data_IF_039673631069
#
_entry.id   IF_039673631069
#
_cell.length_a   1.000
_cell.length_b   1.000
_cell.length_c   1.000
_cell.angle_alpha   90.00
_cell.angle_beta   90.00
_cell.angle_gamma   90.00
#
_symmetry.space_group_name_H-M   'P 1'
#
loop_
_entity.id
_entity.type
_entity.pdbx_description
1 polymer ?
#
# COMPACT_ATOMS: atom_id res chain seq x y z
N UNK A 1 18.21 -7.85 -0.62
CA UNK A 1 16.68 -7.68 -1.32
C UNK A 1 16.94 -6.30 -1.26
N UNK A 2 16.96 -4.91 -1.39
CA UNK A 2 16.56 -3.42 -1.82
C UNK A 2 15.47 -3.40 -1.92
N UNK A 3 15.17 -2.53 -0.78
CA UNK A 3 13.42 -2.23 -0.96
C UNK A 3 13.57 -0.27 -0.87
N UNK A 4 12.79 0.00 -1.54
CA UNK A 4 12.09 1.23 -1.35
C UNK A 4 10.89 1.26 -0.93
N UNK A 5 11.21 2.03 0.13
CA UNK A 5 9.42 2.37 1.07
C UNK A 5 8.62 3.96 0.57
N UNK A 6 7.89 4.24 0.18
CA UNK A 6 7.53 5.83 0.14
C UNK A 6 6.56 5.87 0.95
N UNK A 7 6.04 7.18 1.50
CA UNK A 7 5.37 7.31 2.69
C UNK A 7 5.78 6.55 4.13
N UNK A 8 7.38 6.28 4.13
CA UNK A 8 7.67 5.62 5.09
C UNK A 8 7.92 6.07 6.31
N UNK A 9 6.91 7.36 6.71
CA UNK A 9 6.91 8.16 7.99
C UNK A 9 5.50 8.26 8.08
N UNK A 10 4.38 7.22 7.46
CA UNK A 10 2.64 7.09 7.82
C UNK A 10 2.87 6.35 8.88
N UNK A 11 1.34 5.52 9.11
CA UNK A 11 1.26 4.96 9.87
C UNK A 11 1.28 3.82 9.64
N UNK A 12 0.94 3.24 8.40
CA UNK A 12 1.55 1.87 7.89
C UNK A 12 2.45 1.72 7.10
N UNK A 13 3.45 2.96 6.65
CA UNK A 13 4.56 3.35 6.07
C UNK A 13 5.55 2.79 7.00
N UNK A 14 5.34 3.32 8.22
CA UNK A 14 6.60 2.74 9.69
C UNK A 14 6.27 1.57 9.93
N UNK A 15 5.01 0.41 10.19
CA UNK A 15 4.74 -0.63 10.25
C UNK A 15 5.52 -1.53 9.18
N UNK A 16 5.70 -1.02 7.82
CA UNK A 16 6.01 -1.89 6.55
C UNK A 16 7.46 -1.60 6.78
N UNK A 17 8.23 -0.09 7.55
CA UNK A 17 9.76 -0.57 7.52
C UNK A 17 9.95 -1.02 8.82
N UNK A 18 9.24 -1.34 10.00
CA UNK A 18 9.64 -2.14 10.89
C UNK A 18 9.90 -3.98 10.67
N UNK A 19 8.84 -4.52 9.88
CA UNK A 19 8.66 -5.31 8.93
C UNK A 19 9.94 -5.86 8.53
N UNK A 20 10.21 -4.80 7.11
CA UNK A 20 11.48 -5.38 6.20
C UNK A 20 13.40 -4.93 7.10
N UNK A 21 13.00 -4.40 8.24
CA UNK A 21 13.77 -3.91 8.92
C UNK A 21 14.40 -5.49 9.78
N UNK A 22 13.28 -5.47 10.07
CA UNK A 22 13.17 -7.58 10.68
C UNK A 22 13.89 -8.41 9.47
N UNK A 23 13.49 -8.26 8.99
CA UNK A 23 13.93 -9.37 8.39
C UNK A 23 15.38 -9.03 7.31
N UNK A 24 15.97 -8.12 7.90
CA UNK A 24 17.06 -7.44 7.15
C UNK A 24 17.53 -7.23 5.83
N UNK A 25 16.13 -6.49 5.71
CA UNK A 25 16.41 -5.81 4.13
C UNK A 25 17.09 -4.20 3.76
N UNK A 26 18.02 -4.05 2.97
CA UNK A 26 18.56 -3.22 2.93
C UNK A 26 17.23 -2.23 2.30
N UNK A 27 17.36 -0.63 3.12
CA UNK A 27 16.17 0.11 2.92
C UNK A 27 16.28 1.59 2.49
N UNK A 28 15.61 1.99 1.17
CA UNK A 28 15.55 3.14 1.25
C UNK A 28 13.83 3.99 1.85
N UNK A 29 14.28 4.80 2.30
CA UNK A 29 13.04 5.43 3.14
C UNK A 29 12.59 6.48 2.30
N UNK A 30 11.71 6.97 1.70
CA UNK A 30 11.23 8.40 0.96
C UNK A 30 9.93 8.85 1.72
N UNK A 31 10.52 10.22 2.62
CA UNK A 31 9.49 10.61 3.53
C UNK A 31 9.43 12.25 3.14
N UNK A 32 8.05 13.08 3.15
CA UNK A 32 8.50 14.24 3.12
C UNK A 32 8.73 14.90 4.84
N UNK A 33 8.95 14.17 5.63
CA UNK A 33 9.76 14.68 6.78
C UNK A 33 10.57 13.47 7.34
N UNK A 34 11.54 14.16 8.17
CA UNK A 34 12.35 14.08 8.87
C UNK A 34 11.74 13.10 10.19
N UNK A 35 12.07 11.86 10.02
CA UNK A 35 11.89 11.08 10.96
C UNK A 35 12.99 10.06 11.61
N UNK A 36 13.08 9.79 12.78
CA UNK A 36 13.62 8.48 13.58
C UNK A 36 12.79 7.81 13.14
N UNK A 37 14.08 6.29 12.40
CA UNK A 37 12.87 5.07 12.46
C UNK A 37 13.34 3.98 13.31
N UNK A 38 13.42 3.68 14.21
CA UNK A 38 13.74 2.47 15.41
C UNK A 38 14.14 1.67 14.65
N UNK A 39 15.49 1.17 14.51
CA UNK A 39 15.96 -0.06 13.55
C UNK A 39 16.69 -0.13 12.39
N UNK A 40 16.87 1.26 12.26
CA UNK A 40 16.70 1.42 10.49
C UNK A 40 18.47 2.12 10.60
N UNK A 41 19.33 1.98 11.32
CA UNK A 41 20.65 2.75 11.77
C UNK A 41 21.30 2.90 10.19
N UNK A 42 21.12 1.77 8.83
CA UNK A 42 21.61 1.68 7.98
C UNK A 42 20.81 1.94 6.63
N UNK A 43 19.51 2.62 7.02
CA UNK A 43 18.55 3.02 6.00
C UNK A 43 18.75 3.83 5.44
N UNK A 44 19.05 4.10 3.69
CA UNK A 44 18.95 5.20 3.28
C UNK A 44 17.40 6.01 3.33
N UNK A 45 17.67 7.28 4.03
CA UNK A 45 16.64 8.32 3.62
C UNK A 45 16.97 9.65 2.62
N UNK A 46 15.67 9.56 2.19
CA UNK A 46 15.55 11.03 1.09
C UNK A 46 14.22 11.25 0.93
N UNK A 47 14.39 12.40 0.61
CA UNK A 47 13.14 13.63 0.78
C UNK A 47 13.20 13.95 -0.62
N UNK A 48 11.96 13.29 -1.27
CA UNK A 48 11.53 13.23 -2.80
C UNK A 48 9.91 13.78 -2.77
N UNK A 49 9.78 14.53 -3.80
CA UNK A 49 8.80 15.20 -4.29
C UNK A 49 8.12 13.85 -4.69
N UNK A 50 6.82 13.41 -4.23
CA UNK A 50 5.88 12.28 -4.66
C UNK A 50 5.69 12.55 -6.58
N UNK A 51 5.31 13.72 -6.25
CA UNK A 51 4.38 14.31 -7.88
C UNK A 51 5.98 14.51 -8.44
N UNK A 52 7.03 14.56 -8.21
CA UNK A 52 8.22 14.58 -9.06
C UNK A 52 8.30 13.37 -9.78
N UNK A 53 8.01 12.44 -11.06
CA UNK A 53 7.86 11.49 -11.77
C UNK A 53 9.72 10.99 -11.75
N UNK A 54 10.54 12.54 -12.06
CA UNK A 54 11.89 12.07 -12.58
C UNK A 54 12.92 12.06 -11.87
N UNK A 55 12.67 12.86 -10.10
CA UNK A 55 13.08 12.76 -9.28
C UNK A 55 12.66 10.74 -8.49
N UNK A 56 11.38 10.63 -8.33
CA UNK A 56 11.21 9.46 -7.90
C UNK A 56 12.11 8.22 -8.85
N UNK A 57 11.73 8.08 -9.67
CA UNK A 57 12.74 7.55 -10.81
C UNK A 57 14.36 7.37 -10.56
N UNK A 58 14.68 8.50 -10.24
CA UNK A 58 16.01 8.15 -9.90
C UNK A 58 16.28 7.35 -8.43
N UNK A 59 15.32 8.22 -7.79
CA UNK A 59 15.13 7.46 -6.41
C UNK A 59 14.91 5.59 -6.59
N UNK A 60 14.13 5.52 -7.05
CA UNK A 60 13.71 3.81 -7.46
C UNK A 60 15.13 3.03 -8.04
N UNK A 61 16.03 3.44 -8.49
CA UNK A 61 16.93 3.11 -8.87
C UNK A 61 17.89 1.63 -8.18
N UNK A 62 18.18 0.87 -8.72
CA UNK A 62 18.95 -0.08 -7.60
C UNK A 62 18.01 -0.89 -6.31
N UNK A 63 16.77 -0.08 -6.46
CA UNK A 63 15.87 -1.39 -5.54
C UNK A 63 15.13 -2.25 -6.66
N UNK A 64 15.03 -3.87 -5.48
CA UNK A 64 14.29 -4.84 -6.25
C UNK A 64 12.62 -4.69 -6.35
N UNK A 65 12.25 -3.88 -5.43
CA UNK A 65 11.11 -3.72 -5.09
C UNK A 65 10.97 -2.49 -4.98
N UNK A 66 9.73 -1.07 -5.14
CA UNK A 66 9.51 0.02 -4.48
C UNK A 66 7.71 -0.55 -3.69
N UNK A 67 7.87 -0.35 -2.40
CA UNK A 67 6.82 -0.28 -2.14
C UNK A 67 5.82 1.17 -1.68
N UNK A 68 4.37 1.23 -1.73
CA UNK A 68 4.03 2.96 -1.61
C UNK A 68 2.93 2.65 -0.37
N UNK A 69 3.19 3.38 0.24
CA UNK A 69 2.50 3.13 1.68
C UNK A 69 1.73 4.96 1.74
N UNK A 70 1.91 5.71 0.80
CA UNK A 70 1.23 7.07 0.09
C UNK A 70 0.08 7.16 0.79
N UNK A 71 -0.19 8.09 1.25
CA UNK A 71 -1.74 8.52 2.21
C UNK A 71 -1.70 9.97 1.80
N UNK A 72 -2.56 10.72 1.06
CA UNK A 72 -2.62 12.19 1.04
C UNK A 72 -3.38 12.59 2.02
N UNK A 73 -3.63 13.75 2.70
CA UNK A 73 -4.10 14.58 3.99
C UNK A 73 -6.13 14.14 3.42
N UNK A 74 -6.77 13.84 4.41
CA UNK A 74 -8.04 13.20 4.15
C UNK A 74 -8.91 14.46 3.85
N UNK A 75 -8.39 15.54 3.71
CA UNK A 75 -9.42 17.02 3.53
C UNK A 75 -8.86 17.40 1.46
N UNK A 76 -7.76 16.28 1.39
CA UNK A 76 -7.33 16.20 -0.59
C UNK A 76 -7.41 15.21 -0.45
N UNK A 77 -8.21 14.48 -0.80
CA UNK A 77 -8.02 13.00 -1.51
C UNK A 77 -7.55 12.78 -3.33
N UNK A 78 -7.71 14.46 -4.08
CA UNK A 78 -7.54 14.34 -5.29
C UNK A 78 -5.89 13.75 -5.44
N UNK A 79 -4.98 14.04 -4.65
CA UNK A 79 -3.81 13.80 -4.79
C UNK A 79 -3.71 12.68 -5.12
N UNK A 80 -4.31 11.76 -4.39
CA UNK A 80 -3.51 10.03 -4.49
C UNK A 80 -3.96 9.87 -6.01
N UNK A 81 -4.79 10.33 -6.75
CA UNK A 81 -4.94 10.33 -8.39
C UNK A 81 -3.36 10.52 -8.75
N UNK A 82 -3.20 11.60 -8.83
CA UNK A 82 -2.05 12.38 -9.50
C UNK A 82 -0.76 11.52 -8.94
N UNK A 83 -0.45 11.41 -7.60
CA UNK A 83 0.37 11.14 -6.93
C UNK A 83 0.80 9.09 -7.59
N UNK A 84 -0.11 8.72 -7.96
CA UNK A 84 -0.30 6.78 -8.12
C UNK A 84 0.07 7.27 -9.15
N UNK A 85 -0.10 7.82 -10.34
CA UNK A 85 0.07 8.18 -11.43
C UNK A 85 1.84 8.15 -11.47
N UNK A 86 2.45 9.46 -11.04
CA UNK A 86 3.76 9.75 -11.12
C UNK A 86 4.32 8.35 -10.45
N UNK A 87 3.75 8.09 -9.21
CA UNK A 87 4.55 6.55 -8.71
C UNK A 87 4.65 5.35 -9.73
N UNK A 88 3.64 4.61 -10.59
CA UNK A 88 3.66 4.01 -11.78
C UNK A 88 4.62 4.52 -13.07
N UNK A 89 4.66 6.09 -13.34
CA UNK A 89 5.52 6.24 -14.32
C UNK A 89 6.88 6.26 -13.63
N UNK A 90 7.34 6.73 -12.60
CA UNK A 90 8.38 6.09 -12.14
C UNK A 90 8.85 4.84 -11.85
N UNK A 91 8.40 4.12 -11.63
CA UNK A 91 8.87 3.19 -11.77
C UNK A 91 8.74 2.14 -12.67
N UNK A 92 7.93 2.42 -14.12
CA UNK A 92 8.14 2.01 -15.01
C UNK A 92 9.61 2.54 -15.85
N UNK A 93 9.86 3.91 -15.46
CA UNK A 93 11.38 4.14 -15.88
C UNK A 93 12.09 3.52 -15.29
N UNK A 94 12.59 3.24 -14.09
CA UNK A 94 13.57 2.65 -13.28
C UNK A 94 13.14 1.24 -12.96
N UNK A 95 12.48 0.64 -14.23
CA UNK A 95 12.56 -0.78 -14.16
C UNK A 95 11.98 -1.66 -12.87
N UNK A 96 11.15 -1.03 -11.88
CA UNK A 96 11.46 -1.65 -10.71
C UNK A 96 9.55 -2.31 -10.79
N UNK A 97 9.37 -3.28 -9.66
CA UNK A 97 8.42 -3.74 -9.51
C UNK A 97 7.74 -2.83 -8.40
N UNK A 98 6.38 -2.34 -8.35
CA UNK A 98 5.74 -1.62 -7.32
C UNK A 98 4.81 -2.23 -6.46
N UNK A 99 4.62 -2.20 -5.13
CA UNK A 99 3.08 -2.86 -4.84
C UNK A 99 3.05 -1.48 -3.81
N UNK A 100 1.53 -1.55 -3.95
CA UNK A 100 0.75 -0.53 -3.55
C UNK A 100 -0.21 -0.13 -2.60
N UNK A 101 -0.26 0.18 -1.56
CA UNK A 101 -0.80 -0.10 -0.68
C UNK A 101 -2.45 0.66 -1.15
N UNK A 102 -3.94 -0.13 -0.79
CA UNK A 102 -5.02 -0.04 -1.82
C UNK A 102 -5.80 0.64 -0.59
N UNK A 103 -6.82 0.91 -0.78
CA UNK A 103 -8.30 0.73 0.10
C UNK A 103 -8.81 -0.41 0.05
N UNK A 104 -9.78 -0.56 1.12
CA UNK A 104 -11.28 -1.83 1.32
C UNK A 104 -12.43 -1.09 0.43
N UNK A 105 -12.77 0.31 0.25
CA UNK A 105 -13.55 0.25 -0.18
C UNK A 105 -14.58 -0.68 -1.94
N UNK A 106 -13.17 -0.90 -2.67
CA UNK A 106 -13.72 -1.81 -3.60
C UNK A 106 -13.63 -2.75 -3.49
N UNK A 107 -13.89 -3.60 -2.51
CA UNK A 107 -13.96 -5.04 -1.99
C UNK A 107 -15.42 -5.21 -2.05
N UNK A 108 -15.52 -6.43 -2.52
CA UNK A 108 -16.88 -6.86 -3.22
C UNK A 108 -17.43 -7.66 -1.25
N UNK A 109 -18.62 -7.13 -0.95
CA UNK A 109 -19.33 -7.72 -0.08
C UNK A 109 -20.56 -8.35 -0.67
N UNK A 110 -20.82 -8.48 -1.78
CA UNK A 110 -21.87 -9.01 -2.47
C UNK A 110 -21.07 -9.69 -3.92
N UNK A 111 -21.78 -10.18 -4.98
CA UNK A 111 -21.54 -10.58 -6.28
C UNK A 111 -21.33 -8.95 -6.84
N UNK A 112 -22.49 -8.51 -6.78
CA UNK A 112 -22.74 -6.83 -7.08
C UNK A 112 -22.54 -5.64 -6.71
N UNK A 113 -22.07 -5.84 -4.84
CA UNK A 113 -22.10 -4.84 -4.17
C UNK A 113 -20.23 -4.78 -3.56
N UNK A 114 -19.76 -3.64 -4.19
CA UNK A 114 -18.84 -2.85 -3.62
C UNK A 114 -19.06 -2.02 -2.32
N UNK A 115 -17.83 -2.08 -0.73
CA UNK A 115 -17.98 -1.92 0.32
C UNK A 115 -18.47 -0.82 0.48
N UNK A 116 -17.86 0.15 -0.26
CA UNK A 116 -18.42 1.91 -0.53
C UNK A 116 -19.75 2.42 -0.73
N UNK A 117 -20.16 1.23 -1.45
CA UNK A 117 -21.51 1.32 -2.06
C UNK A 117 -22.62 0.84 -1.13
N UNK A 118 -21.99 0.42 0.34
CA UNK A 118 -23.16 0.08 0.95
C UNK A 118 -23.99 0.65 1.58
N UNK A 119 -25.01 0.52 2.01
CA UNK A 119 -25.95 1.45 2.86
C UNK A 119 -25.39 2.00 3.80
N UNK A 120 -24.68 1.33 4.78
CA UNK A 120 -24.57 1.75 5.83
C UNK A 120 -22.45 1.91 6.22
N UNK A 121 -22.04 2.35 4.84
CA UNK A 121 -20.54 2.62 4.85
C UNK A 121 -20.37 4.20 5.28
N UNK A 122 -19.36 4.34 6.46
CA UNK A 122 -19.49 5.40 6.65
C UNK A 122 -19.06 6.67 5.89
N UNK A 123 -20.00 7.93 5.97
CA UNK A 123 -19.92 8.86 5.03
C UNK A 123 -18.30 9.65 5.12
N UNK A 124 -17.80 9.82 6.40
CA UNK A 124 -16.66 10.54 6.49
C UNK A 124 -15.14 10.21 6.07
N UNK A 125 -15.54 8.45 5.69
CA UNK A 125 -14.49 7.82 5.48
C UNK A 125 -14.78 7.36 3.41
N UNK A 126 -16.04 7.87 2.82
CA UNK A 126 -16.61 8.06 1.46
C UNK A 126 -15.44 8.63 0.33
N UNK A 127 -14.97 10.16 0.69
CA UNK A 127 -13.77 10.60 0.12
C UNK A 127 -12.62 9.85 -0.21
N UNK A 128 -12.40 9.48 0.59
CA UNK A 128 -11.19 8.54 0.67
C UNK A 128 -11.18 6.89 0.04
N UNK A 129 -11.99 6.36 0.10
CA UNK A 129 -12.41 5.01 -0.29
C UNK A 129 -12.87 5.27 -1.94
N UNK A 130 -13.37 6.27 -2.37
CA UNK A 130 -13.57 6.58 -3.65
C UNK A 130 -12.41 6.61 -4.32
N UNK A 131 -11.71 7.61 -3.59
CA UNK A 131 -10.40 8.06 -4.34
C UNK A 131 -9.31 6.76 -4.66
N UNK A 132 -9.50 5.43 -3.74
CA UNK A 132 -8.68 4.31 -3.67
C UNK A 132 -9.19 3.14 -4.76
N UNK A 133 -10.22 3.53 -4.73
CA UNK A 133 -11.23 2.61 -5.98
C UNK A 133 -11.03 3.29 -6.84
N UNK A 134 -11.44 4.75 -7.29
CA UNK A 134 -10.77 5.38 -8.49
C UNK A 134 -9.51 5.39 -8.99
N UNK A 135 -8.16 4.73 -8.32
CA UNK A 135 -6.73 4.42 -8.48
C UNK A 135 -6.47 3.10 -8.87
N UNK A 136 -7.63 2.49 -8.56
CA UNK A 136 -7.20 1.00 -8.53
C UNK A 136 -7.95 0.71 -10.49
N UNK A 137 -8.81 1.31 -10.40
CA UNK A 137 -9.63 1.14 -11.59
C UNK A 137 -9.02 1.79 -12.93
N UNK A 138 -8.82 3.37 -12.73
CA UNK A 138 -8.77 3.99 -13.41
C UNK A 138 -6.63 3.99 -13.69
N UNK A 139 -6.05 2.90 -12.83
CA UNK A 139 -4.45 3.55 -13.17
C UNK A 139 -4.57 1.54 -13.24
N UNK A 140 -4.16 0.70 -11.87
CA UNK A 140 -3.97 -0.25 -11.91
C UNK A 140 -4.28 -1.00 -12.87
N UNK A 141 -6.17 -1.14 -12.89
CA UNK A 141 -6.30 -2.37 -13.74
C UNK A 141 -6.13 -1.95 -14.98
N UNK A 142 -5.78 -0.85 -16.14
CA UNK A 142 -5.57 -0.60 -17.01
C UNK A 142 -3.48 -0.38 -17.77
N UNK A 143 -3.15 -0.87 -16.62
CA UNK A 143 -1.87 -0.73 -16.27
C UNK A 143 -1.40 -2.63 -17.06
N UNK A 144 -0.67 -2.51 -17.73
CA UNK A 144 -0.23 -3.39 -18.91
C UNK A 144 1.44 -3.74 -18.60
N UNK A 145 2.32 -3.36 -18.41
CA UNK A 145 3.35 -2.82 -19.01
C UNK A 145 4.41 -3.52 -17.47
N UNK A 146 3.86 -2.19 -16.17
CA UNK A 146 4.24 -2.33 -15.05
C UNK A 146 4.05 -3.79 -14.48
N UNK A 147 5.32 -4.21 -13.54
CA UNK A 147 4.50 -5.79 -12.74
C UNK A 147 4.22 -4.78 -11.13
N UNK A 148 2.86 -4.70 -10.92
CA UNK A 148 2.39 -3.97 -9.96
C UNK A 148 1.70 -4.64 -8.78
N UNK A 149 1.33 -4.15 -8.03
CA UNK A 149 0.50 -5.05 -6.69
C UNK A 149 -0.12 -4.12 -6.00
N UNK A 150 -1.60 -4.21 -5.69
CA UNK A 150 -2.02 -3.13 -5.28
C UNK A 150 -3.02 -4.20 -4.13
N UNK A 151 -2.52 -3.75 -2.48
CA UNK A 151 -2.86 -4.41 -1.39
C UNK A 151 -3.67 -3.65 -0.57
N UNK A 152 -5.19 -4.51 -0.57
CA UNK A 152 -6.30 -3.62 -0.08
C UNK A 152 -6.35 -4.06 1.58
N UNK A 153 -6.54 -3.32 2.49
CA UNK A 153 -6.69 -3.82 3.82
C UNK A 153 -8.12 -3.88 4.07
N UNK A 154 -8.07 -4.70 5.21
CA UNK A 154 -9.37 -4.70 5.64
C UNK A 154 -10.57 -3.30 5.84
N UNK A 155 -11.86 -3.56 6.32
CA UNK A 155 -12.70 -2.60 6.24
C UNK A 155 -12.18 -1.27 7.62
N UNK A 156 -11.55 -2.18 8.69
CA UNK A 156 -11.05 -1.58 9.79
C UNK A 156 -9.35 -2.15 9.71
N UNK A 157 -8.81 -0.95 9.58
CA UNK A 157 -7.19 -1.08 9.72
C UNK A 157 -6.74 -0.33 11.00
N UNK A 158 -5.93 -0.84 12.04
CA UNK A 158 -5.89 -0.35 13.13
C UNK A 158 -4.61 -0.56 14.02
N UNK A 159 -3.70 -0.12 14.81
CA UNK A 159 -2.91 -0.48 15.52
C UNK A 159 -2.96 -1.49 16.37
N UNK A 160 -1.87 -2.74 16.58
CA UNK A 160 -2.51 -3.69 17.16
C UNK A 160 -1.33 -4.28 17.04
N UNK A 161 -1.22 -5.93 17.19
CA UNK A 161 -0.11 -6.79 17.25
C UNK A 161 0.30 -7.60 16.39
N UNK A 162 1.79 -7.66 15.85
CA UNK A 162 1.84 -8.95 15.16
C UNK A 162 1.28 -9.96 15.20
N UNK A 163 0.32 -11.09 14.62
CA UNK A 163 -0.27 -11.68 15.53
C UNK A 163 1.21 -12.70 14.00
N UNK A 164 0.86 -12.68 13.04
CA UNK A 164 1.23 -13.23 11.47
C UNK A 164 0.12 -14.39 11.79
N UNK A 165 -0.70 -14.66 12.26
CA UNK A 165 -2.49 -15.10 11.73
C UNK A 165 -3.89 -14.60 11.06
N UNK A 166 -3.39 -14.23 9.62
CA UNK A 166 -4.38 -13.61 8.76
C UNK A 166 -4.65 -14.54 7.65
N UNK A 167 -5.92 -14.24 6.96
CA UNK A 167 -6.34 -14.65 5.98
C UNK A 167 -6.02 -13.98 4.46
N UNK A 168 -5.53 -14.51 3.55
CA UNK A 168 -5.51 -13.53 2.21
C UNK A 168 -6.45 -13.94 1.48
N UNK A 169 -7.11 -13.00 0.88
CA UNK A 169 -8.23 -12.96 -0.63
C UNK A 169 -7.53 -12.16 -1.39
N UNK A 170 -8.69 -12.18 -2.57
CA UNK A 170 -8.45 -11.61 -3.93
C UNK A 170 -9.38 -10.25 -3.79
N UNK A 171 -10.31 -10.01 -4.09
CA UNK A 171 -11.65 -9.02 -4.16
C UNK A 171 -12.62 -9.28 -2.91
N UNK A 172 -12.96 -10.27 -2.52
CA UNK A 172 -14.16 -10.13 -1.90
C UNK A 172 -13.54 -9.91 -0.06
N UNK A 173 -14.37 -9.16 0.60
CA UNK A 173 -13.66 -8.42 1.79
C UNK A 173 -14.00 -9.85 2.76
N UNK A 174 -12.65 -9.16 3.39
CA UNK A 174 -12.81 -10.79 3.74
C UNK A 174 -13.35 -10.31 5.46
N UNK A 175 -14.26 -11.17 6.27
CA UNK A 175 -14.92 -11.25 7.35
C UNK A 175 -14.72 -12.23 8.20
N UNK A 176 -14.62 -12.33 9.68
CA UNK A 176 -14.90 -13.32 10.43
C UNK A 176 -15.86 -13.81 11.32
N UNK A 177 -16.24 -14.68 11.57
CA UNK A 177 -17.92 -15.83 11.98
C UNK A 177 -18.55 -14.10 12.59
N UNK A 178 -18.56 -13.52 12.71
CA UNK A 178 -19.22 -12.34 13.40
C UNK A 178 -19.43 -11.43 12.06
N UNK A 179 -19.66 -11.75 11.04
CA UNK A 179 -19.26 -10.74 9.99
C UNK A 179 -18.29 -8.97 10.07
N UNK A 180 -17.42 -9.24 10.78
CA UNK A 180 -16.03 -8.35 11.03
C UNK A 180 -15.12 -8.27 10.01
N UNK A 181 -14.86 -7.02 9.55
CA UNK A 181 -13.41 -6.91 8.94
C UNK A 181 -12.65 -6.14 9.48
N UNK A 182 -11.73 -6.87 9.81
CA UNK A 182 -10.10 -5.86 10.46
C UNK A 182 -9.34 -6.66 10.25
N UNK A 183 -7.93 -6.12 10.35
CA UNK A 183 -6.66 -6.13 9.76
C UNK A 183 -5.76 -5.19 11.21
N UNK A 184 -4.72 -5.69 11.92
CA UNK A 184 -3.61 -5.10 12.31
C UNK A 184 -2.76 -4.32 11.43
N UNK A 185 -2.19 -2.66 11.31
CA UNK A 185 -1.15 -2.46 10.71
C UNK A 185 0.13 -3.57 10.74
N UNK A 186 0.21 -3.79 12.20
CA UNK A 186 1.50 -5.09 11.99
C UNK A 186 1.45 -6.14 11.08
N UNK A 187 -0.20 -6.55 11.06
CA UNK A 187 0.06 -7.70 9.96
C UNK A 187 -0.22 -7.31 8.73
N UNK A 188 -0.92 -6.44 8.64
CA UNK A 188 -1.02 -5.99 7.14
C UNK A 188 0.38 -5.91 6.45
N UNK A 189 1.00 -5.15 7.31
CA UNK A 189 3.16 -4.92 7.03
C UNK A 189 3.60 -6.48 6.72
N UNK A 190 3.60 -7.42 7.45
CA UNK A 190 3.81 -8.67 8.03
C UNK A 190 3.32 -9.10 6.13
N UNK A 191 1.88 -9.12 5.79
CA UNK A 191 1.40 -9.48 4.33
C UNK A 191 1.86 -9.10 3.19
N UNK A 192 2.30 -8.27 3.55
CA UNK A 192 3.23 -6.50 2.14
C UNK A 192 4.35 -7.18 2.33
N UNK A 193 5.14 -7.89 3.25
CA UNK A 193 6.69 -7.62 3.26
C UNK A 193 6.58 -9.74 2.50
N UNK A 194 5.59 -10.25 2.87
CA UNK A 194 5.53 -11.59 2.75
C UNK A 194 5.03 -11.63 0.76
N UNK A 195 4.48 -10.56 0.38
CA UNK A 195 4.01 -10.45 -0.72
C UNK A 195 5.34 -10.04 -1.42
N UNK A 196 6.43 -8.88 -1.29
CA UNK A 196 7.41 -9.04 -1.79
C UNK A 196 8.50 -10.09 -1.79
N UNK A 197 8.43 -11.14 -1.27
CA UNK A 197 9.17 -12.46 -1.17
C UNK A 197 8.42 -12.92 -2.14
N UNK A 198 7.67 -13.29 -1.94
CA UNK A 198 6.24 -14.64 -3.09
C UNK A 198 6.09 -14.49 -4.19
N UNK A 199 5.91 -13.03 -4.84
CA UNK A 199 5.29 -12.46 -5.75
C UNK A 199 4.25 -13.13 -6.72
N UNK A 200 2.92 -13.39 -5.73
CA UNK A 200 2.15 -14.15 -5.82
C UNK A 200 0.89 -13.43 -6.53
N UNK A 201 1.14 -12.14 -6.38
CA UNK A 201 -0.01 -11.38 -7.26
C UNK A 201 0.33 -9.53 -8.22
N UNK A 202 1.52 -10.31 -8.76
CA UNK A 202 1.85 -9.90 -10.26
C UNK A 202 0.32 -9.38 -11.04
N UNK A 203 0.47 -7.63 -11.35
CA UNK A 203 -0.51 -7.42 -12.11
C UNK A 203 -2.38 -7.51 -11.44
N UNK A 204 -2.24 -7.65 -9.92
CA UNK A 204 -3.50 -8.19 -9.15
C UNK A 204 -3.42 -7.14 -8.59
N UNK A 205 -4.74 -7.42 -7.70
CA UNK A 205 -5.21 -7.41 -6.19
C UNK A 205 -5.16 -8.02 -5.57
N UNK A 206 -4.49 -7.96 -4.20
CA UNK A 206 -5.25 -8.54 -3.22
C UNK A 206 -5.54 -8.16 -1.80
N UNK A 207 -6.38 -8.81 -0.74
CA UNK A 207 -6.45 -8.21 0.66
C UNK A 207 -5.98 -9.17 1.88
N UNK A 208 -6.21 -8.62 2.65
CA UNK A 208 -5.61 -9.22 3.90
C UNK A 208 -6.55 -8.78 5.05
N UNK A 209 -7.18 -9.67 6.28
CA UNK A 209 -7.96 -9.36 7.07
C UNK A 209 -7.89 -11.14 8.24
N UNK A 210 -8.68 -10.96 9.33
CA UNK A 210 -8.70 -12.07 9.87
C UNK A 210 -9.95 -12.65 9.93
#
# INVERSE_FOLDING_TARGET
MKITIVGAGGNIGQRIVKEAASRNYSLKLITSKSKDFFGTENAELQAVDIFNTDALAESFKGSDVVISAYAPPHSDTSKLMEASKSLVAAAKKANVRLIAVGGAGSLKVSETLQLVDAPNFPEEYKPVALAHRGVLEQIYNKERELNWTNVSPSAYIFEGERTNNFKIGEDNLIVNDKGESSISMEDFAVGIINEVEEAKFSKKRFTIGY
#
